data_IF_604111570914
#
_entry.id   IF_604111570914
#
_cell.length_a   1.000
_cell.length_b   1.000
_cell.length_c   1.000
_cell.angle_alpha   90.00
_cell.angle_beta   90.00
_cell.angle_gamma   90.00
#
_symmetry.space_group_name_H-M   'P 1'
#
loop_
_entity.id
_entity.type
_entity.pdbx_description
1 polymer ?
#
# COMPACT_ATOMS: atom_id res chain seq x y z
N UNK A 1 -31.63 11.72 -55.24
CA UNK A 1 -32.79 11.81 -53.98
C UNK A 1 -31.87 10.36 -53.01
N UNK A 2 -31.43 11.31 -51.77
CA UNK A 2 -31.10 10.35 -50.66
C UNK A 2 -32.55 10.18 -49.75
N UNK A 3 -32.88 8.93 -49.10
CA UNK A 3 -34.09 8.46 -48.15
C UNK A 3 -32.91 8.60 -47.09
N UNK A 4 -32.79 9.25 -46.22
CA UNK A 4 -32.15 9.57 -44.57
C UNK A 4 -33.63 9.90 -43.45
N UNK A 5 -34.63 9.35 -43.78
CA UNK A 5 -35.66 9.89 -42.55
C UNK A 5 -35.53 9.19 -41.40
N UNK A 6 -35.83 9.83 -40.17
CA UNK A 6 -36.26 9.21 -39.01
C UNK A 6 -36.69 7.76 -39.21
N UNK A 7 -38.02 7.68 -39.56
CA UNK A 7 -38.88 6.09 -40.11
C UNK A 7 -38.19 5.49 -40.51
N UNK A 8 -37.22 5.75 -41.66
CA UNK A 8 -36.55 4.86 -42.28
C UNK A 8 -35.04 4.05 -41.66
N UNK A 9 -34.43 5.05 -40.96
CA UNK A 9 -33.48 4.57 -40.06
C UNK A 9 -33.75 3.82 -39.08
N UNK A 10 -35.13 4.05 -38.59
CA UNK A 10 -35.26 3.39 -36.97
C UNK A 10 -35.86 1.98 -37.52
N UNK A 11 -36.72 1.77 -39.08
CA UNK A 11 -36.60 0.49 -39.20
C UNK A 11 -35.38 -0.22 -39.84
N UNK A 12 -34.62 0.53 -40.25
CA UNK A 12 -32.86 -0.24 -40.33
C UNK A 12 -32.66 -0.61 -39.15
N UNK A 13 -32.49 0.28 -38.01
CA UNK A 13 -32.04 0.06 -36.98
C UNK A 13 -32.93 -1.77 -35.75
N UNK A 14 -34.21 -1.04 -35.91
CA UNK A 14 -34.79 -2.30 -35.97
C UNK A 14 -34.43 -3.66 -35.97
N UNK A 15 -34.10 -3.71 -37.13
CA UNK A 15 -33.50 -5.19 -38.16
C UNK A 15 -32.46 -5.36 -37.98
N UNK A 16 -31.24 -4.50 -37.47
CA UNK A 16 -29.99 -4.14 -37.12
C UNK A 16 -29.80 -5.62 -35.78
N UNK A 17 -30.85 -4.41 -34.94
CA UNK A 17 -30.88 -5.07 -33.29
C UNK A 17 -31.65 -6.23 -33.44
N UNK A 18 -32.23 -6.73 -34.42
CA UNK A 18 -32.95 -8.35 -34.34
C UNK A 18 -31.75 -9.37 -35.36
N UNK A 19 -31.26 -9.12 -36.01
CA UNK A 19 -30.57 -10.03 -37.03
C UNK A 19 -28.75 -9.34 -37.29
N UNK A 20 -28.49 -8.26 -36.55
CA UNK A 20 -27.22 -7.57 -36.46
C UNK A 20 -27.03 -7.02 -37.94
N UNK A 21 -25.76 -6.37 -38.04
CA UNK A 21 -25.60 -5.41 -39.28
C UNK A 21 -25.11 -6.27 -40.31
N UNK A 22 -24.41 -7.34 -40.67
CA UNK A 22 -24.74 -8.71 -41.25
C UNK A 22 -26.40 -8.49 -42.46
N UNK A 23 -27.14 -7.96 -41.82
CA UNK A 23 -28.30 -7.58 -42.62
C UNK A 23 -28.94 -6.48 -43.92
N UNK A 24 -27.78 -6.10 -43.86
CA UNK A 24 -28.13 -4.80 -44.93
C UNK A 24 -26.61 -5.27 -45.94
N UNK A 25 -26.23 -6.56 -45.82
CA UNK A 25 -25.84 -7.38 -46.72
C UNK A 25 -26.21 -8.27 -47.39
N UNK A 26 -27.05 -8.87 -46.82
CA UNK A 26 -27.92 -10.06 -47.01
C UNK A 26 -28.81 -9.89 -47.66
N UNK A 27 -29.90 -8.61 -47.55
CA UNK A 27 -30.98 -8.46 -47.87
C UNK A 27 -30.80 -7.43 -49.10
N UNK A 28 -31.58 -7.34 -49.93
CA UNK A 28 -32.15 -6.80 -50.98
C UNK A 28 -32.85 -4.93 -50.37
N UNK A 29 -32.51 -4.11 -51.41
CA UNK A 29 -32.67 -2.92 -50.99
C UNK A 29 -34.20 -2.44 -50.46
N UNK A 30 -35.50 -2.99 -51.45
CA UNK A 30 -36.99 -3.00 -50.72
C UNK A 30 -37.15 -3.49 -49.63
N UNK A 31 -35.92 -4.85 -49.10
CA UNK A 31 -36.37 -5.24 -47.79
C UNK A 31 -35.57 -4.78 -46.56
N UNK A 32 -34.89 -3.62 -47.25
CA UNK A 32 -34.54 -2.85 -45.90
C UNK A 32 -35.01 -1.21 -45.76
N UNK A 33 -36.18 -1.13 -46.53
CA UNK A 33 -37.30 -0.16 -46.58
C UNK A 33 -38.72 -1.02 -45.87
N UNK A 34 -39.63 -0.13 -45.20
CA UNK A 34 -40.74 0.29 -44.94
C UNK A 34 -41.71 -0.22 -45.99
N UNK A 35 -42.93 -0.78 -46.39
CA UNK A 35 -43.24 -1.28 -47.27
C UNK A 35 -43.74 -0.36 -47.61
N UNK A 36 -43.97 -0.28 -49.15
CA UNK A 36 -44.82 0.78 -50.10
C UNK A 36 -43.44 2.58 -49.95
N UNK A 37 -42.62 2.33 -49.23
CA UNK A 37 -41.66 3.26 -49.57
C UNK A 37 -41.63 3.94 -51.13
N UNK A 38 -41.36 5.32 -50.82
CA UNK A 38 -41.29 6.25 -52.81
C UNK A 38 -40.36 6.99 -52.81
N UNK A 39 -40.30 7.09 -53.86
CA UNK A 39 -39.20 8.20 -54.18
C UNK A 39 -40.36 10.02 -53.65
N UNK A 40 -39.97 10.96 -53.12
CA UNK A 40 -40.73 12.00 -52.97
C UNK A 40 -40.01 12.96 -54.13
N UNK A 41 -39.86 12.74 -54.85
CA UNK A 41 -39.43 13.46 -56.06
C UNK A 41 -39.97 12.79 -57.35
N UNK A 42 -39.69 11.92 -57.66
CA UNK A 42 -40.06 10.82 -58.75
C UNK A 42 -41.01 9.94 -58.72
N UNK A 43 -41.65 9.39 -57.65
CA UNK A 43 -42.61 8.31 -57.09
C UNK A 43 -42.20 6.92 -57.63
N UNK A 44 -41.14 7.42 -57.70
CA UNK A 44 -40.16 5.42 -58.44
C UNK A 44 -40.40 4.60 -56.92
N UNK A 45 -40.14 3.37 -57.12
CA UNK A 45 -40.07 2.27 -55.89
C UNK A 45 -38.85 2.12 -55.93
N UNK A 46 -37.91 1.99 -56.94
CA UNK A 46 -36.59 0.70 -57.24
C UNK A 46 -35.40 1.74 -56.28
N UNK A 47 -34.43 1.19 -55.39
CA UNK A 47 -33.86 1.99 -54.48
C UNK A 47 -32.58 1.11 -54.62
N UNK A 48 -31.64 2.00 -54.54
CA UNK A 48 -30.22 1.35 -54.13
C UNK A 48 -29.59 1.75 -52.92
N UNK A 49 -29.03 0.66 -52.07
CA UNK A 49 -28.72 0.86 -50.72
C UNK A 49 -26.86 1.35 -50.93
N UNK A 50 -26.47 1.92 -49.65
CA UNK A 50 -25.31 2.90 -49.40
C UNK A 50 -24.40 1.00 -49.10
N UNK A 51 -22.82 0.88 -49.91
CA UNK A 51 -22.20 0.15 -49.45
C UNK A 51 -21.10 0.61 -48.84
N UNK A 52 -20.96 1.85 -48.97
CA UNK A 52 -20.10 2.24 -47.44
C UNK A 52 -20.32 2.21 -46.10
N UNK A 53 -19.45 1.67 -45.43
CA UNK A 53 -19.71 1.73 -43.64
C UNK A 53 -18.74 2.61 -43.08
N UNK A 54 -19.47 3.17 -41.77
CA UNK A 54 -19.16 3.58 -40.70
C UNK A 54 -17.46 3.23 -40.63
N UNK A 55 -16.82 4.87 -40.13
CA UNK A 55 -15.60 4.58 -39.29
C UNK A 55 -15.39 3.99 -37.83
N UNK A 56 -14.29 3.24 -37.73
CA UNK A 56 -14.22 2.75 -36.44
C UNK A 56 -14.02 3.51 -35.34
N UNK A 57 -13.96 4.67 -35.55
CA UNK A 57 -14.14 5.96 -34.59
C UNK A 57 -15.47 6.69 -34.42
N UNK A 58 -16.16 6.43 -35.05
CA UNK A 58 -18.06 6.53 -34.97
C UNK A 58 -18.70 5.39 -34.17
N UNK A 59 -17.86 4.10 -34.48
CA UNK A 59 -17.80 2.80 -33.78
C UNK A 59 -17.71 2.96 -32.57
N UNK A 60 -16.72 3.21 -32.03
CA UNK A 60 -15.85 3.23 -30.67
C UNK A 60 -16.81 4.85 -29.70
N UNK A 61 -16.98 5.67 -30.65
CA UNK A 61 -17.34 6.99 -30.40
C UNK A 61 -19.10 7.38 -29.60
N UNK A 62 -20.11 6.13 -30.33
CA UNK A 62 -21.25 6.05 -29.92
C UNK A 62 -21.56 4.90 -28.78
N UNK A 63 -20.12 3.91 -28.08
CA UNK A 63 -20.28 3.07 -26.67
C UNK A 63 -20.80 4.11 -25.79
N UNK A 64 -20.90 4.67 -25.07
CA UNK A 64 -21.72 5.00 -24.70
C UNK A 64 -23.52 5.39 -24.60
N UNK A 65 -24.31 5.59 -25.71
CA UNK A 65 -25.55 5.05 -26.14
C UNK A 65 -25.23 3.38 -26.36
N UNK A 66 -24.14 2.85 -27.14
CA UNK A 66 -24.79 1.56 -27.57
C UNK A 66 -24.37 0.62 -26.04
N UNK A 67 -24.17 1.33 -25.07
CA UNK A 67 -23.25 0.33 -23.99
C UNK A 67 -23.55 0.64 -21.88
N UNK A 68 -23.53 2.42 -22.16
CA UNK A 68 -23.98 2.79 -20.93
C UNK A 68 -25.20 3.26 -20.94
N UNK A 69 -26.40 3.66 -22.27
CA UNK A 69 -27.31 3.72 -21.81
C UNK A 69 -28.48 2.45 -22.11
N UNK A 70 -28.05 1.26 -22.57
CA UNK A 70 -28.27 0.12 -23.01
C UNK A 70 -28.14 -0.96 -21.51
N UNK A 71 -27.61 -0.20 -20.40
CA UNK A 71 -27.20 -1.45 -19.21
C UNK A 71 -28.11 -0.46 -18.28
N UNK A 72 -28.78 -1.56 -17.36
CA UNK A 72 -29.58 -0.56 -16.45
C UNK A 72 -28.68 -0.73 -15.11
N UNK A 73 -27.69 -1.20 -15.04
CA UNK A 73 -26.19 -1.27 -14.08
C UNK A 73 -25.34 -0.23 -14.27
N UNK A 74 -25.50 0.43 -15.94
CA UNK A 74 -24.47 1.31 -15.93
C UNK A 74 -25.22 2.99 -15.96
N UNK A 75 -24.72 4.19 -15.73
CA UNK A 75 -25.12 5.09 -16.12
C UNK A 75 -24.33 6.40 -16.99
N UNK A 76 -24.88 6.95 -17.73
CA UNK A 76 -24.86 8.46 -18.51
C UNK A 76 -24.78 9.66 -17.46
N UNK A 77 -24.00 10.16 -17.70
CA UNK A 77 -22.53 10.11 -18.05
C UNK A 77 -21.49 9.12 -17.25
N UNK A 78 -20.78 8.33 -17.56
CA UNK A 78 -19.93 7.91 -16.89
C UNK A 78 -18.94 8.75 -15.94
N UNK A 79 -18.77 8.40 -14.94
CA UNK A 79 -17.98 9.34 -13.55
C UNK A 79 -16.53 9.36 -14.01
N UNK A 80 -15.64 8.33 -15.29
CA UNK A 80 -14.38 8.77 -15.77
C UNK A 80 -14.37 7.64 -17.01
N UNK A 81 -13.71 8.33 -18.02
CA UNK A 81 -12.80 7.77 -19.31
C UNK A 81 -11.35 7.36 -18.78
N UNK A 82 -11.16 6.22 -18.51
CA UNK A 82 -9.14 6.38 -19.11
C UNK A 82 -8.74 5.74 -19.56
N UNK A 83 -7.83 6.34 -20.56
CA UNK A 83 -7.34 5.88 -21.78
C UNK A 83 -5.59 6.58 -21.96
N UNK A 84 -4.90 6.12 -22.79
CA UNK A 84 -3.61 6.11 -23.24
C UNK A 84 -3.62 7.71 -23.78
N UNK A 85 -2.61 8.27 -24.00
CA UNK A 85 -2.61 10.18 -24.50
C UNK A 85 -3.19 10.20 -26.39
N UNK A 86 -2.75 9.09 -26.86
CA UNK A 86 -3.16 8.81 -28.14
C UNK A 86 -4.82 9.42 -28.68
N UNK A 87 -5.68 8.66 -27.10
CA UNK A 87 -6.86 9.16 -27.23
C UNK A 87 -8.08 10.11 -26.97
N UNK A 88 -6.80 11.36 -26.93
CA UNK A 88 -7.32 13.06 -27.10
C UNK A 88 -8.27 13.11 -28.52
N UNK A 89 -7.26 12.53 -29.48
CA UNK A 89 -7.89 12.63 -30.85
C UNK A 89 -8.43 11.22 -31.34
N UNK A 90 -8.42 10.58 -30.68
CA UNK A 90 -9.36 8.74 -30.93
C UNK A 90 -10.71 8.70 -30.29
N UNK A 91 -10.94 7.83 -29.08
CA UNK A 91 -11.96 7.57 -28.62
C UNK A 91 -12.48 8.78 -27.73
N UNK A 92 -11.77 9.60 -26.75
CA UNK A 92 -12.21 10.38 -25.99
C UNK A 92 -12.73 11.90 -27.11
N UNK A 93 -12.21 12.23 -28.31
CA UNK A 93 -12.91 13.19 -29.11
C UNK A 93 -14.35 12.49 -30.23
N UNK A 94 -14.23 11.11 -30.16
CA UNK A 94 -15.15 10.82 -31.18
C UNK A 94 -16.56 10.79 -29.99
N UNK A 95 -15.87 10.13 -29.12
CA UNK A 95 -17.15 9.75 -27.78
C UNK A 95 -17.59 11.56 -27.94
N UNK A 96 -17.15 12.15 -27.33
CA UNK A 96 -17.38 13.88 -27.19
C UNK A 96 -18.58 14.36 -28.12
N UNK A 97 -17.73 14.32 -29.52
CA UNK A 97 -18.42 15.01 -30.66
C UNK A 97 -19.96 13.93 -30.56
N UNK A 98 -19.93 12.99 -30.45
CA UNK A 98 -21.18 12.13 -31.04
C UNK A 98 -22.10 12.75 -29.84
N UNK A 99 -21.45 12.21 -28.66
CA UNK A 99 -22.62 12.64 -27.35
C UNK A 99 -23.07 14.05 -27.35
N UNK A 100 -21.97 15.02 -27.36
CA UNK A 100 -22.63 16.52 -27.30
C UNK A 100 -23.40 16.87 -28.35
N UNK A 101 -23.54 15.96 -29.93
CA UNK A 101 -24.43 16.33 -30.96
C UNK A 101 -25.56 15.31 -30.25
N UNK A 102 -25.69 14.50 -29.36
CA UNK A 102 -26.51 13.68 -29.30
C UNK A 102 -27.84 13.62 -28.41
N UNK A 103 -27.07 14.10 -27.46
CA UNK A 103 -27.29 14.63 -25.84
C UNK A 103 -27.42 15.73 -24.84
N UNK A 104 -26.30 17.06 -26.09
CA UNK A 104 -26.01 17.87 -25.58
C UNK A 104 -25.12 18.15 -23.90
N UNK A 105 -24.45 17.00 -24.08
CA UNK A 105 -23.19 16.74 -22.73
C UNK A 105 -22.19 16.62 -23.41
N UNK A 106 -21.33 15.80 -22.29
CA UNK A 106 -19.74 15.08 -22.36
C UNK A 106 -19.98 13.73 -22.11
N UNK A 107 -19.93 12.67 -22.88
CA UNK A 107 -20.02 11.17 -22.00
C UNK A 107 -19.91 11.15 -20.96
N UNK A 108 -18.80 11.61 -19.85
CA UNK A 108 -18.00 11.52 -18.92
C UNK A 108 -18.37 12.84 -18.38
N UNK A 109 -17.92 12.43 -16.94
CA UNK A 109 -17.51 13.48 -15.98
C UNK A 109 -16.51 13.91 -15.60
N UNK A 110 -15.65 12.64 -15.86
CA UNK A 110 -13.85 13.25 -15.54
C UNK A 110 -13.26 12.22 -16.98
N UNK A 111 -11.99 12.64 -17.31
CA UNK A 111 -10.86 12.05 -18.19
C UNK A 111 -9.74 12.10 -17.27
N UNK A 112 -9.32 10.84 -17.49
CA UNK A 112 -8.02 10.52 -16.84
C UNK A 112 -6.99 9.91 -18.24
N UNK A 113 -5.47 10.51 -18.31
CA UNK A 113 -4.90 10.02 -19.57
C UNK A 113 -3.85 9.52 -18.79
N UNK A 114 -3.36 8.83 -19.97
CA UNK A 114 -1.86 8.29 -19.27
C UNK A 114 -0.55 8.03 -20.45
N UNK A 115 0.31 7.79 -19.84
CA UNK A 115 1.37 8.03 -20.97
C UNK A 115 1.75 6.49 -21.88
N UNK A 116 2.70 6.24 -22.43
CA UNK A 116 2.71 5.26 -23.29
C UNK A 116 4.24 3.98 -22.47
N UNK A 117 3.92 2.85 -22.37
CA UNK A 117 5.07 2.29 -21.75
C UNK A 117 6.25 1.92 -22.51
N UNK A 118 7.27 2.28 -22.41
CA UNK A 118 8.59 2.45 -22.81
C UNK A 118 9.37 1.74 -22.42
N UNK A 119 10.82 1.26 -22.81
CA UNK A 119 11.62 0.41 -22.36
C UNK A 119 12.31 0.89 -20.84
N UNK A 120 13.49 0.54 -20.24
CA UNK A 120 14.16 0.77 -19.21
C UNK A 120 14.77 2.19 -19.54
N UNK A 121 15.62 2.35 -20.97
CA UNK A 121 16.24 3.82 -21.67
C UNK A 121 14.62 4.56 -21.94
N UNK A 122 13.69 4.60 -22.30
CA UNK A 122 12.62 5.30 -22.58
C UNK A 122 12.76 5.53 -24.11
N UNK A 123 12.93 4.15 -24.71
CA UNK A 123 12.28 4.42 -26.05
C UNK A 123 11.49 3.55 -26.06
N UNK A 124 10.47 3.78 -27.14
CA UNK A 124 9.56 3.47 -27.65
C UNK A 124 9.74 1.42 -27.92
N UNK A 125 8.49 1.07 -27.35
CA UNK A 125 9.20 -0.66 -27.55
C UNK A 125 8.89 -1.38 -29.16
N UNK A 126 9.20 -2.16 -29.53
CA UNK A 126 8.88 -2.74 -30.77
C UNK A 126 10.05 -4.07 -31.01
N UNK A 127 8.91 -5.07 -31.55
CA UNK A 127 9.48 -6.04 -31.98
C UNK A 127 10.78 -6.18 -32.92
N UNK A 128 10.82 -5.28 -33.83
CA UNK A 128 12.05 -5.30 -34.49
C UNK A 128 13.77 -4.77 -33.64
N UNK A 129 13.42 -3.84 -32.42
CA UNK A 129 14.02 -3.44 -31.39
C UNK A 129 14.57 -4.60 -30.34
N UNK A 130 13.64 -5.25 -30.15
CA UNK A 130 13.46 -6.64 -29.55
C UNK A 130 13.90 -6.17 -28.12
N UNK A 131 13.46 -4.86 -27.55
CA UNK A 131 13.26 -4.44 -26.39
C UNK A 131 11.45 -4.68 -25.83
N UNK A 132 10.66 -5.57 -26.50
CA UNK A 132 9.10 -5.49 -25.98
C UNK A 132 9.43 -6.49 -24.72
N UNK A 133 8.60 -6.17 -23.30
CA UNK A 133 8.41 -6.88 -22.46
C UNK A 133 7.04 -7.53 -22.54
N UNK A 134 6.36 -8.66 -22.73
CA UNK A 134 4.87 -9.10 -23.11
C UNK A 134 4.46 -9.02 -21.71
N UNK A 135 3.32 -8.33 -21.18
CA UNK A 135 2.61 -8.91 -19.56
C UNK A 135 2.47 -10.54 -19.51
N UNK A 136 2.31 -11.05 -20.48
CA UNK A 136 2.44 -12.68 -19.69
C UNK A 136 3.47 -13.40 -19.65
N UNK A 137 4.76 -12.78 -20.00
CA UNK A 137 6.06 -13.08 -19.33
C UNK A 137 6.46 -12.49 -18.58
N UNK A 138 5.80 -11.52 -18.12
CA UNK A 138 6.49 -10.43 -16.54
C UNK A 138 5.36 -11.45 -15.74
N UNK A 139 4.04 -11.94 -15.40
CA UNK A 139 3.05 -12.73 -14.94
C UNK A 139 3.52 -13.81 -14.80
N UNK A 140 4.23 -14.89 -15.90
CA UNK A 140 4.42 -16.32 -15.39
C UNK A 140 5.96 -16.29 -14.87
N UNK A 141 6.61 -14.97 -14.38
CA UNK A 141 7.81 -14.97 -13.96
C UNK A 141 7.82 -14.34 -12.76
N UNK A 142 6.85 -13.19 -12.81
CA UNK A 142 7.08 -13.06 -11.09
C UNK A 142 5.64 -12.68 -11.04
N UNK A 143 4.92 -12.98 -11.28
CA UNK A 143 3.15 -13.13 -10.92
C UNK A 143 2.49 -11.58 -11.65
N UNK A 144 1.06 -11.71 -11.33
CA UNK A 144 0.07 -10.45 -11.81
C UNK A 144 0.73 -9.71 -10.88
N UNK A 145 0.41 -9.74 -9.56
CA UNK A 145 0.73 -8.74 -8.39
C UNK A 145 1.76 -7.62 -8.66
N UNK A 146 3.09 -8.12 -9.64
CA UNK A 146 4.42 -7.10 -9.29
C UNK A 146 4.31 -6.56 -10.48
N UNK A 147 3.43 -7.12 -11.73
CA UNK A 147 2.95 -6.08 -12.71
C UNK A 147 1.69 -5.15 -12.14
N UNK A 148 0.95 -4.88 -11.71
CA UNK A 148 0.31 -4.24 -10.78
C UNK A 148 0.65 -3.05 -9.83
N UNK A 149 1.98 -3.70 -8.82
CA UNK A 149 2.57 -3.12 -8.27
C UNK A 149 3.60 -2.24 -8.93
N UNK A 150 4.19 -2.31 -10.24
CA UNK A 150 4.39 -1.46 -10.83
C UNK A 150 3.73 -0.42 -11.74
N UNK A 151 2.34 -0.80 -12.22
CA UNK A 151 1.62 0.16 -12.72
C UNK A 151 1.43 1.34 -11.03
N UNK A 152 1.36 0.54 -10.23
CA UNK A 152 0.99 1.74 -9.07
C UNK A 152 2.26 2.05 -8.95
N UNK A 153 3.58 1.74 -8.80
CA UNK A 153 4.63 2.62 -8.86
C UNK A 153 4.88 3.60 -9.35
N UNK A 154 4.84 3.62 -10.77
CA UNK A 154 4.83 4.80 -11.97
C UNK A 154 4.09 6.04 -11.29
N UNK A 155 4.68 7.23 -12.12
CA UNK A 155 3.68 8.12 -12.41
C UNK A 155 3.42 8.36 -14.03
N UNK A 156 1.90 7.91 -14.00
CA UNK A 156 1.79 7.43 -15.36
C UNK A 156 1.05 8.55 -16.08
N UNK A 157 1.52 9.96 -15.59
CA UNK A 157 1.03 11.37 -16.20
C UNK A 157 2.44 10.95 -17.59
N UNK A 158 3.60 10.65 -17.11
CA UNK A 158 4.41 10.65 -17.91
C UNK A 158 4.53 9.28 -18.68
N UNK A 159 5.81 9.16 -19.81
CA UNK A 159 5.70 7.66 -20.38
C UNK A 159 6.64 6.79 -19.64
N UNK A 160 5.80 5.69 -18.75
CA UNK A 160 6.11 4.56 -17.62
C UNK A 160 7.11 3.64 -18.48
N UNK A 161 8.09 3.76 -17.70
CA UNK A 161 9.20 2.56 -18.34
C UNK A 161 9.13 1.40 -17.42
N UNK A 162 9.80 0.40 -18.25
CA UNK A 162 9.36 -1.26 -18.03
C UNK A 162 10.99 -1.72 -18.34
N UNK A 163 11.68 -2.60 -17.35
CA UNK A 163 12.79 -3.60 -17.46
C UNK A 163 12.77 -4.28 -16.36
N UNK A 164 13.33 -5.52 -16.74
CA UNK A 164 13.74 -6.52 -15.95
C UNK A 164 14.67 -5.87 -13.95
N UNK A 165 15.06 -4.74 -14.72
CA UNK A 165 15.66 -4.59 -13.25
C UNK A 165 14.40 -4.04 -12.32
N UNK A 166 13.77 -2.89 -13.17
CA UNK A 166 12.76 -2.27 -12.15
C UNK A 166 11.80 -3.45 -11.55
N UNK A 167 11.68 -4.72 -12.61
CA UNK A 167 10.85 -5.55 -12.33
C UNK A 167 11.29 -6.31 -10.99
N UNK A 168 12.47 -6.38 -11.00
CA UNK A 168 13.10 -6.81 -9.84
C UNK A 168 13.57 -6.30 -8.31
N UNK A 169 13.91 -5.33 -8.43
CA UNK A 169 13.76 -4.30 -7.23
C UNK A 169 12.32 -4.29 -6.96
N UNK A 170 11.01 -4.51 -7.84
CA UNK A 170 9.84 -3.86 -6.94
C UNK A 170 9.39 -5.72 -6.80
N UNK A 171 10.10 -6.78 -6.89
CA UNK A 171 9.70 -7.75 -6.61
C UNK A 171 10.21 -7.94 -5.00
N UNK A 172 11.64 -7.25 -5.27
CA UNK A 172 11.78 -7.25 -3.25
C UNK A 172 11.19 -6.25 -2.42
N UNK A 173 11.02 -4.99 -2.92
CA UNK A 173 9.65 -4.23 -2.26
C UNK A 173 8.54 -5.11 -1.97
N UNK A 174 7.94 -5.60 -2.92
CA UNK A 174 6.98 -6.38 -2.47
C UNK A 174 7.53 -7.81 -1.40
N UNK A 175 8.20 -8.20 -0.95
CA UNK A 175 8.98 -8.84 -0.14
C UNK A 175 8.75 -8.91 1.02
N UNK A 176 9.40 -7.05 1.13
CA UNK A 176 9.15 -6.42 2.20
C UNK A 176 7.80 -6.20 2.48
N UNK A 177 6.98 -5.98 1.99
CA UNK A 177 5.45 -5.72 2.82
C UNK A 177 4.51 -7.09 2.77
N UNK A 178 5.27 -7.98 1.91
CA UNK A 178 4.74 -9.63 2.54
C UNK A 178 4.88 -9.83 3.68
N UNK A 179 6.10 -9.88 3.62
CA UNK A 179 7.12 -10.55 5.04
C UNK A 179 6.31 -9.61 6.52
N UNK A 180 6.39 -8.30 6.29
CA UNK A 180 5.72 -7.75 6.99
C UNK A 180 4.34 -7.68 7.92
N UNK A 181 3.34 -8.25 6.80
CA UNK A 181 1.97 -8.98 7.09
C UNK A 181 2.56 -10.65 7.65
N UNK A 182 3.25 -11.22 6.94
CA UNK A 182 3.41 -12.47 7.64
C UNK A 182 4.04 -12.55 9.07
N UNK A 183 5.13 -11.71 9.81
CA UNK A 183 5.66 -11.69 11.24
C UNK A 183 4.43 -11.00 12.07
N UNK A 184 3.37 -10.06 11.15
CA UNK A 184 2.37 -9.76 12.17
C UNK A 184 1.66 -10.91 12.34
N UNK A 185 0.87 -11.21 11.71
CA UNK A 185 0.06 -12.59 11.56
C UNK A 185 0.97 -13.55 12.89
N UNK A 186 1.97 -14.14 12.67
CA UNK A 186 2.72 -14.70 13.03
C UNK A 186 3.04 -14.86 14.56
N UNK A 187 2.23 -13.30 14.81
CA UNK A 187 2.38 -13.36 16.44
C UNK A 187 0.78 -12.48 17.11
N UNK A 188 -0.07 -12.78 15.82
CA UNK A 188 -1.53 -13.09 16.48
C UNK A 188 -2.30 -14.14 16.88
N UNK A 189 -1.46 -15.45 16.42
CA UNK A 189 -1.55 -16.76 16.66
C UNK A 189 -3.03 -17.05 18.12
N UNK A 190 -2.25 -16.35 18.85
CA UNK A 190 -3.27 -16.32 20.33
C UNK A 190 -3.70 -15.19 20.65
N UNK A 191 -4.17 -13.96 19.84
CA UNK A 191 -4.90 -12.80 20.16
C UNK A 191 -6.18 -13.18 19.65
N UNK A 192 -7.58 -13.04 20.83
CA UNK A 192 -8.98 -13.09 19.96
C UNK A 192 -9.27 -11.47 20.00
N UNK A 193 -9.23 -10.40 18.99
CA UNK A 193 -9.68 -8.91 19.19
C UNK A 193 -10.92 -8.78 19.93
N UNK A 194 -11.80 -9.68 19.96
CA UNK A 194 -13.16 -9.71 20.96
C UNK A 194 -12.84 -9.49 22.21
N UNK A 195 -11.85 -10.53 22.93
CA UNK A 195 -11.29 -10.10 24.31
C UNK A 195 -10.16 -9.94 25.24
N UNK A 196 -9.35 -9.93 23.72
CA UNK A 196 -7.79 -9.23 24.15
C UNK A 196 -7.74 -8.06 23.96
N UNK A 197 -7.86 -7.41 23.50
CA UNK A 197 -8.08 -5.86 22.43
C UNK A 197 -7.72 -4.96 23.75
N UNK A 198 -6.94 -4.00 23.93
CA UNK A 198 -6.51 -2.83 25.02
C UNK A 198 -7.79 -1.96 24.65
N UNK A 199 -7.61 -0.80 24.71
CA UNK A 199 -8.37 0.65 24.65
C UNK A 199 -6.82 1.38 24.69
N UNK A 200 -7.39 2.41 23.83
CA UNK A 200 -6.28 3.08 23.29
C UNK A 200 -5.27 3.66 24.37
N UNK A 201 -6.35 4.46 24.99
CA UNK A 201 -5.80 5.44 26.60
C UNK A 201 -4.74 4.13 27.22
N UNK A 202 -5.25 3.18 27.45
CA UNK A 202 -4.32 2.06 28.21
C UNK A 202 -2.99 1.11 27.40
N UNK A 203 -2.99 1.52 26.20
CA UNK A 203 -1.77 0.91 25.38
C UNK A 203 -0.26 1.94 25.37
N UNK A 204 0.33 1.11 25.36
CA UNK A 204 1.86 1.53 25.49
C UNK A 204 2.17 2.81 24.61
N UNK A 205 2.99 3.44 25.04
CA UNK A 205 3.02 4.84 24.32
C UNK A 205 3.95 4.43 22.66
N UNK A 206 4.72 3.49 22.67
CA UNK A 206 5.20 3.07 21.67
C UNK A 206 4.13 2.66 20.47
N UNK A 207 3.25 1.52 21.10
CA UNK A 207 1.89 1.48 20.17
C UNK A 207 0.94 2.54 20.12
N UNK A 208 0.74 3.31 20.48
CA UNK A 208 -0.15 5.00 20.55
C UNK A 208 0.76 5.25 19.11
N UNK A 209 2.06 5.53 19.32
CA UNK A 209 2.79 6.39 18.24
C UNK A 209 2.75 5.10 17.27
N UNK A 210 2.33 4.22 17.07
CA UNK A 210 2.46 2.99 16.10
C UNK A 210 1.19 3.32 15.20
N UNK A 211 0.30 3.44 15.99
CA UNK A 211 -1.04 3.83 15.72
C UNK A 211 -1.41 5.12 14.81
N UNK A 212 -0.86 6.27 15.70
CA UNK A 212 -0.80 7.41 15.19
C UNK A 212 -0.35 7.47 13.66
N UNK A 213 0.79 6.68 13.40
CA UNK A 213 1.57 6.48 12.23
C UNK A 213 0.61 5.83 11.30
N UNK A 214 -0.13 5.33 11.79
CA UNK A 214 -1.07 4.21 10.71
C UNK A 214 -2.46 5.43 10.61
N UNK A 215 -3.19 6.18 11.05
CA UNK A 215 -3.71 7.40 11.36
C UNK A 215 -3.29 7.76 10.18
N UNK A 216 -2.01 8.59 9.93
CA UNK A 216 -1.28 9.43 8.78
C UNK A 216 -1.56 8.69 7.64
N UNK A 217 -0.66 7.18 7.57
CA UNK A 217 -0.87 6.69 6.70
C UNK A 217 -2.30 6.37 6.23
N UNK A 218 -3.33 5.74 6.64
CA UNK A 218 -4.67 5.72 6.52
C UNK A 218 -5.31 6.94 5.65
N UNK A 219 -5.07 8.22 6.02
CA UNK A 219 -5.57 9.71 6.03
C UNK A 219 -4.81 9.85 4.09
N UNK A 220 -3.22 10.01 3.96
CA UNK A 220 -2.55 9.92 3.04
C UNK A 220 -2.77 8.80 1.86
N UNK A 221 -3.06 7.40 2.13
CA UNK A 221 -3.47 6.92 1.03
C UNK A 221 -4.83 7.26 0.51
N UNK A 222 -6.05 7.67 1.18
CA UNK A 222 -7.25 7.58 0.78
C UNK A 222 -7.31 8.90 0.02
N UNK A 223 -6.26 9.77 0.43
CA UNK A 223 -6.47 10.98 -0.78
C UNK A 223 -5.35 10.84 -1.87
N UNK A 224 -4.55 9.43 -1.56
CA UNK A 224 -3.58 9.13 -3.13
C UNK A 224 -4.83 8.27 -4.05
N UNK A 225 -5.63 8.09 -3.15
CA UNK A 225 -6.79 7.35 -4.43
C UNK A 225 -7.60 7.95 -5.18
N UNK A 226 -8.31 9.67 -3.69
CA UNK A 226 -9.26 10.26 -4.43
C UNK A 226 -8.50 11.18 -5.46
N UNK A 227 -7.11 11.40 -5.49
CA UNK A 227 -6.64 12.11 -6.51
C UNK A 227 -6.17 11.72 -7.48
N UNK A 228 -5.87 10.11 -7.58
CA UNK A 228 -5.63 8.89 -8.62
C UNK A 228 -4.02 9.21 -8.46
N UNK A 229 -3.08 8.96 -7.44
CA UNK A 229 -1.47 9.30 -7.38
C UNK A 229 -1.35 7.60 -6.48
N UNK A 230 -1.28 7.13 -7.34
CA UNK A 230 -1.31 5.30 -7.49
C UNK A 230 0.82 4.98 -6.55
N UNK A 231 1.23 6.43 -7.17
CA UNK A 231 2.49 5.94 -7.33
C UNK A 231 2.81 6.44 -5.33
N UNK A 232 2.29 7.48 -5.20
CA UNK A 232 2.25 7.86 -3.65
C UNK A 232 1.43 6.93 -2.67
N UNK A 233 0.69 6.11 -2.66
CA UNK A 233 0.30 5.06 -2.47
C UNK A 233 1.63 3.73 -2.28
N UNK A 234 1.91 3.74 -3.17
CA UNK A 234 3.13 2.21 -3.22
C UNK A 234 4.19 3.17 -2.21
N UNK A 235 4.47 4.16 -2.44
CA UNK A 235 5.74 4.45 -1.69
C UNK A 235 5.20 4.45 -0.19
N UNK A 236 3.92 5.46 0.34
CA UNK A 236 3.74 5.40 1.55
C UNK A 236 3.51 4.30 2.09
N UNK A 237 2.78 2.91 1.65
CA UNK A 237 2.62 1.70 2.17
C UNK A 237 3.98 0.82 2.34
N UNK A 238 5.02 0.93 1.11
CA UNK A 238 6.45 0.82 1.22
C UNK A 238 7.25 0.92 2.26
N UNK A 239 7.20 2.44 2.26
CA UNK A 239 8.28 3.16 3.32
C UNK A 239 7.42 2.76 4.69
N UNK A 240 6.05 2.56 5.35
CA UNK A 240 5.62 2.41 6.67
C UNK A 240 5.96 0.64 6.99
N UNK A 241 5.90 0.06 5.91
CA UNK A 241 6.22 -1.48 6.47
C UNK A 241 7.87 -1.45 6.72
N UNK A 242 8.87 -1.21 6.06
CA UNK A 242 9.74 -0.70 6.17
C UNK A 242 10.48 0.00 7.50
N UNK A 243 10.46 1.11 7.04
CA UNK A 243 10.97 2.46 8.50
C UNK A 243 10.03 2.38 9.26
N UNK A 244 8.47 2.48 9.62
CA UNK A 244 8.06 2.40 10.81
C UNK A 244 7.81 1.23 11.47
N UNK A 245 7.45 -0.07 10.45
CA UNK A 245 7.33 -1.48 11.31
C UNK A 245 8.62 -2.13 11.33
N UNK A 246 9.26 -2.51 10.35
CA UNK A 246 10.43 -2.97 10.31
C UNK A 246 11.78 -2.98 10.68
N UNK A 247 12.00 -1.66 10.54
CA UNK A 247 13.49 -1.21 11.13
C UNK A 247 13.11 -0.72 12.45
N UNK A 248 11.64 -0.32 13.06
CA UNK A 248 11.58 0.53 14.18
C UNK A 248 10.80 -0.71 15.21
N UNK A 249 9.29 -0.40 14.89
CA UNK A 249 8.44 -0.91 15.70
C UNK A 249 8.51 -2.27 16.14
N UNK A 250 8.40 -3.25 15.01
CA UNK A 250 8.24 -4.64 15.19
C UNK A 250 9.71 -5.17 15.38
N UNK A 251 10.90 -4.52 15.16
CA UNK A 251 12.32 -4.68 15.93
C UNK A 251 12.23 -4.68 17.55
N UNK A 252 11.68 -3.51 17.88
CA UNK A 252 11.67 -3.42 19.68
C UNK A 252 10.60 -4.22 19.76
N UNK A 253 9.82 -4.24 19.06
CA UNK A 253 8.77 -5.60 19.96
C UNK A 253 8.98 -7.17 19.80
N UNK A 254 9.82 -7.42 18.98
CA UNK A 254 10.25 -8.99 19.49
C UNK A 254 10.70 -9.46 21.46
N UNK A 255 11.08 -8.53 21.80
CA UNK A 255 11.45 -8.90 23.46
C UNK A 255 9.72 -9.02 24.01
N UNK A 256 9.02 -8.08 23.76
CA UNK A 256 7.87 -8.04 24.37
C UNK A 256 7.46 -8.99 23.77
N UNK A 257 6.86 -9.44 22.50
CA UNK A 257 5.82 -10.44 21.86
C UNK A 257 6.29 -11.66 22.46
N UNK A 258 7.66 -12.11 22.57
CA UNK A 258 8.42 -13.23 22.44
C UNK A 258 8.86 -14.08 24.16
N UNK A 259 8.98 -12.92 24.87
CA UNK A 259 9.28 -13.09 26.15
C UNK A 259 8.36 -13.02 27.43
N UNK A 260 7.57 -11.83 27.33
CA UNK A 260 6.02 -11.09 28.20
C UNK A 260 5.12 -12.46 28.37
N UNK A 261 4.66 -12.52 29.33
CA UNK A 261 3.39 -13.58 29.31
C UNK A 261 2.14 -13.52 28.77
N UNK A 262 1.87 -14.43 28.16
CA UNK A 262 0.64 -14.33 27.05
C UNK A 262 -0.07 -13.41 27.58
N UNK A 263 -0.84 -13.13 28.52
CA UNK A 263 -1.71 -12.03 28.48
C UNK A 263 -1.43 -10.96 29.37
N UNK A 264 0.03 -10.67 29.40
CA UNK A 264 0.50 -9.32 29.92
C UNK A 264 0.02 -8.32 29.51
N UNK A 265 -0.40 -7.13 30.30
CA UNK A 265 -1.06 -6.00 29.10
C UNK A 265 -0.10 -5.47 28.17
N UNK A 266 1.86 -5.87 28.53
CA UNK A 266 2.31 -5.42 27.80
C UNK A 266 2.36 -6.03 26.28
N UNK A 267 1.95 -7.54 26.57
CA UNK A 267 2.31 -7.60 25.31
C UNK A 267 0.45 -7.77 24.65
N UNK A 268 -0.29 -8.15 25.53
CA UNK A 268 -1.81 -7.35 24.38
C UNK A 268 -1.99 -5.95 24.15
N UNK A 269 -1.13 -5.26 24.53
CA UNK A 269 -1.28 -3.83 23.88
C UNK A 269 -0.20 -4.07 22.57
N UNK A 270 0.69 -4.97 22.38
CA UNK A 270 1.72 -4.75 21.39
C UNK A 270 0.86 -5.66 20.21
N UNK A 271 -0.21 -6.48 20.64
CA UNK A 271 -1.05 -7.44 19.66
C UNK A 271 -2.42 -6.14 19.03
N UNK A 272 -3.01 -6.06 19.95
CA UNK A 272 -3.84 -4.87 19.51
C UNK A 272 -3.09 -3.70 18.55
N UNK A 273 -1.69 -3.23 18.85
CA UNK A 273 -1.72 -2.18 17.91
C UNK A 273 -1.45 -3.49 16.22
N UNK A 274 -0.54 -4.19 16.17
CA UNK A 274 -0.48 -5.15 15.20
C UNK A 274 -1.36 -5.18 14.54
N UNK A 275 -2.50 -5.54 15.23
CA UNK A 275 -3.56 -6.22 14.72
C UNK A 275 -4.42 -4.91 13.84
N UNK A 276 -4.45 -3.62 14.49
CA UNK A 276 -5.13 -2.23 13.64
C UNK A 276 -4.32 -2.38 12.57
N UNK A 277 -3.42 -2.33 12.51
CA UNK A 277 -1.81 -1.95 11.60
C UNK A 277 -2.03 -3.21 10.35
N UNK A 278 -2.31 -4.60 10.87
CA UNK A 278 -2.62 -5.43 9.83
C UNK A 278 -4.24 -5.26 9.08
N UNK A 279 -5.35 -5.22 9.90
CA UNK A 279 -6.61 -5.07 9.47
C UNK A 279 -6.30 -4.07 8.25
N UNK A 280 -5.91 -3.00 8.48
CA UNK A 280 -6.10 -1.50 7.87
C UNK A 280 -4.66 -1.70 6.81
N UNK A 281 -3.50 -2.14 6.98
CA UNK A 281 -3.67 -1.86 5.62
C UNK A 281 -3.55 -3.49 4.02
N UNK A 282 -4.20 -4.27 4.95
CA UNK A 282 -4.46 -5.03 3.84
C UNK A 282 -5.48 -4.94 3.28
N UNK A 283 -6.66 -3.45 3.77
CA UNK A 283 -8.17 -3.15 3.47
C UNK A 283 -7.26 -1.89 2.25
N UNK A 284 -6.35 -1.11 2.87
CA UNK A 284 -5.61 -0.22 1.96
C UNK A 284 -5.17 -0.90 0.72
N UNK A 285 -4.53 -1.75 0.69
CA UNK A 285 -3.47 -2.18 -0.60
C UNK A 285 -4.48 -3.11 -1.29
N UNK A 286 -5.59 -3.55 -1.09
CA UNK A 286 -6.37 -4.41 -1.81
C UNK A 286 -6.22 -4.40 -3.29
N UNK A 287 -6.88 -2.92 -3.49
CA UNK A 287 -7.02 -2.65 -4.82
C UNK A 287 -5.75 -3.01 -5.42
N UNK A 288 -5.06 -2.93 -5.34
CA UNK A 288 -3.22 -2.86 -5.89
C UNK A 288 -2.76 -4.46 -5.96
N UNK A 289 -2.31 -5.07 -4.56
CA UNK A 289 -2.20 -6.59 -4.32
C UNK A 289 -3.40 -7.06 -3.84
N UNK A 290 -4.37 -7.51 -5.01
CA UNK A 290 -5.82 -7.96 -4.79
C UNK A 290 -5.16 -9.69 -3.97
N UNK A 291 -4.20 -10.25 -4.75
CA UNK A 291 -4.39 -11.50 -4.76
C UNK A 291 -3.87 -12.02 -2.70
N UNK A 292 -2.80 -10.96 -2.93
CA UNK A 292 -1.71 -10.90 -1.54
C UNK A 292 -2.89 -10.58 -0.18
N UNK A 293 -3.68 -9.22 -0.64
CA UNK A 293 -4.64 -9.02 0.21
C UNK A 293 -5.75 -9.89 0.82
N UNK A 294 -6.13 -10.75 -0.27
CA UNK A 294 -7.22 -11.71 -0.06
C UNK A 294 -6.20 -13.15 0.60
N UNK A 295 -4.86 -13.28 0.28
CA UNK A 295 -4.42 -14.53 1.08
C UNK A 295 -4.75 -13.91 2.74
N UNK A 296 -3.97 -12.86 2.94
CA UNK A 296 -3.93 -12.30 4.29
C UNK A 296 -5.05 -12.36 4.88
N UNK A 297 -6.08 -11.66 4.51
CA UNK A 297 -7.36 -11.29 4.88
C UNK A 297 -7.90 -12.63 5.40
N UNK A 298 -7.62 -14.17 4.67
CA UNK A 298 -8.01 -15.22 5.47
C UNK A 298 -7.72 -15.72 6.72
N UNK A 299 -6.11 -15.06 7.24
CA UNK A 299 -5.31 -15.11 8.38
C UNK A 299 -5.48 -13.82 9.74
N UNK A 300 -6.37 -13.42 8.79
CA UNK A 300 -6.20 -12.04 9.98
C UNK A 300 -7.60 -12.24 11.31
N UNK A 301 -7.71 -12.31 12.29
CA UNK A 301 -8.66 -12.76 13.38
C UNK A 301 -9.69 -11.57 13.00
N UNK A 302 -10.90 -12.42 12.79
CA UNK A 302 -12.10 -11.81 12.97
C UNK A 302 -12.80 -11.09 14.63
N UNK A 303 -13.05 -9.40 14.06
CA UNK A 303 -13.62 -9.02 15.36
C UNK A 303 -15.09 -8.93 15.42
N UNK A 304 -15.56 -10.22 14.40
CA UNK A 304 -17.37 -10.57 14.21
C UNK A 304 -18.04 -9.25 13.23
N UNK A 305 -16.71 -8.57 12.91
CA UNK A 305 -17.25 -7.53 11.60
C UNK A 305 -16.91 -8.04 10.21
N UNK A 306 -15.63 -9.11 10.61
CA UNK A 306 -14.44 -9.73 9.38
C UNK A 306 -15.71 -10.06 8.12
N UNK A 307 -16.08 -9.31 6.55
CA UNK A 307 -16.13 -9.63 5.59
C UNK A 307 -15.42 -11.58 4.87
N UNK A 308 -16.40 -11.79 4.42
CA UNK A 308 -15.74 -13.02 3.93
C UNK A 308 -14.09 -12.71 2.72
N UNK A 309 -14.19 -11.71 1.70
CA UNK A 309 -13.27 -11.22 1.21
C UNK A 309 -12.56 -9.66 1.12
N UNK A 310 -11.87 -9.37 1.39
CA UNK A 310 -11.43 -8.04 1.72
C UNK A 310 -11.75 -7.17 0.53
N UNK A 311 -11.92 -7.43 -0.19
CA UNK A 311 -12.70 -6.81 -1.51
C UNK A 311 -14.19 -6.78 -1.21
N UNK A 312 -14.80 -6.88 -0.36
CA UNK A 312 -16.41 -6.66 0.16
C UNK A 312 -15.77 -5.74 1.45
N UNK A 313 -15.05 -5.42 1.96
CA UNK A 313 -14.69 -4.64 3.12
C UNK A 313 -14.46 -3.41 2.69
N UNK A 314 -14.99 -2.31 3.95
CA UNK A 314 -15.09 -0.67 3.47
C UNK A 314 -13.73 -0.85 3.46
N UNK A 315 -12.91 0.80 2.72
CA UNK A 315 -11.72 0.73 3.41
C UNK A 315 -11.32 1.83 4.97
N UNK A 316 -10.62 1.53 6.03
CA UNK A 316 -10.60 2.03 6.75
C UNK A 316 -10.74 3.71 7.12
N UNK A 317 -11.45 4.42 8.46
CA UNK A 317 -11.21 5.83 8.13
C UNK A 317 -10.39 6.05 9.24
N UNK A 318 -9.55 7.23 8.70
CA UNK A 318 -8.89 7.41 9.97
C UNK A 318 -9.53 7.83 11.67
N UNK A 319 -8.72 7.72 12.79
CA UNK A 319 -9.57 7.85 14.12
C UNK A 319 -8.52 8.82 14.66
N UNK A 320 -9.52 10.07 14.83
CA UNK A 320 -8.91 11.23 14.89
C UNK A 320 -8.51 11.38 16.61
N UNK A 321 -8.68 10.45 17.30
CA UNK A 321 -8.31 9.97 18.57
C UNK A 321 -7.05 9.51 18.87
N UNK A 322 -6.83 8.72 17.60
CA UNK A 322 -5.49 8.31 17.62
C UNK A 322 -4.42 9.28 17.35
N UNK A 323 -4.44 10.36 16.74
CA UNK A 323 -3.66 11.25 16.08
C UNK A 323 -3.23 11.70 17.04
N UNK A 324 -1.97 11.81 17.78
CA UNK A 324 -1.51 12.25 18.93
C UNK A 324 -0.18 12.86 18.34
N UNK A 325 -0.14 14.26 18.00
CA UNK A 325 1.33 15.25 17.24
C UNK A 325 2.25 15.50 18.73
N UNK A 326 1.67 15.79 19.91
CA UNK A 326 2.64 15.78 20.63
C UNK A 326 3.53 14.46 21.17
N UNK A 327 2.54 13.61 20.98
CA UNK A 327 3.25 11.95 21.19
C UNK A 327 4.42 11.86 20.25
N UNK A 328 3.67 12.38 19.16
CA UNK A 328 4.86 11.92 17.84
C UNK A 328 5.98 12.91 17.69
N UNK A 329 5.78 14.22 18.14
CA UNK A 329 6.77 14.88 18.88
C UNK A 329 7.97 14.87 19.69
N UNK A 330 7.36 14.29 20.61
CA UNK A 330 8.07 13.63 21.55
C UNK A 330 8.87 12.51 21.15
N UNK A 331 8.56 11.27 20.61
CA UNK A 331 9.50 10.01 19.71
C UNK A 331 10.05 10.55 18.83
N UNK A 332 10.09 11.61 17.62
CA UNK A 332 10.80 12.19 17.09
C UNK A 332 12.30 12.26 17.87
N UNK A 333 12.50 13.10 19.02
CA UNK A 333 13.67 12.98 19.95
C UNK A 333 14.25 12.07 20.30
N UNK A 334 13.12 10.53 20.65
CA UNK A 334 14.04 9.44 20.65
C UNK A 334 14.30 8.60 19.73
N UNK A 335 14.28 9.27 18.58
CA UNK A 335 14.27 8.70 17.52
C UNK A 335 15.53 9.14 16.99
N UNK A 336 15.62 10.23 17.05
CA UNK A 336 17.47 10.48 16.14
C UNK A 336 18.23 10.22 17.37
N UNK A 337 18.28 10.42 18.82
CA UNK A 337 18.79 9.79 19.64
C UNK A 337 19.08 8.39 19.31
N UNK A 338 18.25 7.22 19.11
CA UNK A 338 18.40 5.90 18.06
C UNK A 338 19.19 6.03 17.49
N UNK A 339 19.16 6.89 16.35
CA UNK A 339 19.92 6.84 15.07
C UNK A 339 21.12 7.55 15.08
N UNK A 340 21.40 7.95 16.42
CA UNK A 340 22.68 7.60 16.56
C UNK A 340 23.40 6.67 17.80
N UNK A 341 22.98 6.22 18.60
CA UNK A 341 22.73 5.09 19.11
C UNK A 341 23.17 3.85 17.90
N UNK A 342 22.57 3.99 17.28
CA UNK A 342 22.76 2.94 15.96
C UNK A 342 23.85 2.38 15.37
N UNK A 343 24.10 4.04 14.95
CA UNK A 343 25.76 4.29 13.96
C UNK A 343 27.06 4.22 15.31
N UNK A 344 26.47 4.35 16.28
CA UNK A 344 27.78 4.13 17.38
C UNK A 344 27.71 1.93 17.73
N UNK A 345 26.88 1.97 17.34
CA UNK A 345 26.88 0.50 17.57
C UNK A 345 27.39 -0.41 16.31
N UNK A 346 26.94 0.22 15.08
CA UNK A 346 28.02 -0.13 14.28
C UNK A 346 29.05 0.01 14.11
N UNK A 347 29.75 1.38 14.36
CA UNK A 347 31.40 1.41 14.73
C UNK A 347 31.74 0.37 15.64
N UNK A 348 31.16 0.37 17.04
CA UNK A 348 31.62 -0.98 18.09
C UNK A 348 31.51 -2.21 17.05
N UNK A 349 30.73 -2.67 16.60
CA UNK A 349 30.66 -3.65 15.83
C UNK A 349 32.06 -3.75 14.85
N UNK A 350 32.20 -2.82 13.99
CA UNK A 350 33.79 -3.08 13.26
C UNK A 350 34.29 -2.80 14.03
N UNK A 351 34.40 -2.63 15.02
CA UNK A 351 35.74 -1.96 15.91
C UNK A 351 35.80 -3.49 17.11
N UNK A 352 35.13 -4.74 16.45
CA UNK A 352 34.92 -5.97 17.33
C UNK A 352 34.53 -5.65 18.80
N UNK A 353 34.19 -4.91 19.40
CA UNK A 353 33.73 -4.53 20.45
C UNK A 353 32.53 -5.45 21.04
N UNK A 354 31.76 -5.35 20.37
CA UNK A 354 29.97 -6.31 20.02
C UNK A 354 30.36 -7.15 18.70
N UNK A 355 29.09 -8.00 19.02
CA UNK A 355 28.80 -8.73 18.35
C UNK A 355 27.43 -8.00 17.53
N UNK A 356 26.38 -8.59 18.21
CA UNK A 356 25.25 -7.97 18.32
C UNK A 356 24.69 -6.64 19.49
N UNK A 357 24.03 -6.32 19.01
CA UNK A 357 23.49 -4.95 19.93
C UNK A 357 23.33 -5.34 21.68
N UNK A 358 22.51 -6.42 21.85
CA UNK A 358 21.90 -6.94 23.57
C UNK A 358 23.15 -7.00 23.48
N UNK A 359 24.74 -7.65 22.97
CA UNK A 359 25.71 -7.76 23.70
C UNK A 359 26.49 -6.12 24.41
N UNK A 360 25.43 -4.92 23.97
CA UNK A 360 26.03 -3.88 24.36
C UNK A 360 25.52 -3.27 25.67
N UNK A 361 26.61 -2.41 26.35
CA UNK A 361 25.89 -1.55 27.59
C UNK A 361 26.22 0.17 26.63
N UNK A 362 25.31 0.81 27.08
CA UNK A 362 25.63 2.03 26.18
C UNK A 362 25.31 3.27 26.91
N UNK A 363 26.45 3.98 27.30
CA UNK A 363 26.93 5.01 27.81
C UNK A 363 26.22 6.47 27.29
N UNK A 364 24.87 6.96 27.73
CA UNK A 364 24.67 8.67 26.94
C UNK A 364 24.54 10.07 27.79
N UNK A 365 26.21 10.40 27.10
CA UNK A 365 26.27 11.58 27.42
C UNK A 365 25.44 12.71 26.73
N UNK A 366 24.74 13.41 27.20
CA UNK A 366 23.75 14.64 26.91
C UNK A 366 23.62 15.86 27.72
N UNK A 367 23.34 16.96 27.13
CA UNK A 367 23.33 17.95 27.17
C UNK A 367 21.61 18.06 28.41
N UNK A 368 22.07 19.34 29.94
CA UNK A 368 20.88 19.21 30.43
C UNK A 368 19.41 19.00 30.18
N UNK A 369 18.69 19.53 29.14
CA UNK A 369 17.69 19.77 28.79
C UNK A 369 16.89 18.31 28.38
N UNK A 370 18.17 17.66 27.66
CA UNK A 370 17.86 16.31 27.12
C UNK A 370 18.40 15.33 27.64
N UNK A 371 19.04 15.42 28.56
CA UNK A 371 18.83 14.24 30.25
C UNK A 371 17.79 14.79 30.76
N UNK A 372 17.49 16.01 30.97
CA UNK A 372 15.71 15.93 31.55
C UNK A 372 14.82 15.08 31.31
N UNK A 373 14.81 14.89 29.77
CA UNK A 373 13.51 14.47 28.92
C UNK A 373 13.80 13.24 29.28
N UNK A 374 15.15 12.59 29.14
CA UNK A 374 15.03 10.61 28.73
C UNK A 374 15.20 10.53 30.05
N UNK A 375 15.59 11.00 31.10
CA UNK A 375 15.75 10.75 32.78
C UNK A 375 14.55 10.02 32.74
N UNK A 376 13.04 10.57 32.46
CA UNK A 376 12.13 9.82 32.82
C UNK A 376 11.36 8.34 32.06
N UNK A 377 12.74 8.00 31.08
CA UNK A 377 12.36 6.66 30.02
C UNK A 377 13.64 5.58 30.18
N UNK A 378 14.41 5.71 31.29
CA UNK A 378 15.70 5.38 30.93
C UNK A 378 15.16 3.55 30.86
N UNK A 379 13.97 3.54 31.45
CA UNK A 379 14.07 1.63 31.50
C UNK A 379 13.34 1.47 30.10
N UNK A 380 12.52 1.94 29.72
CA UNK A 380 12.74 1.97 28.00
C UNK A 380 13.83 2.07 27.04
N UNK A 381 14.81 2.74 27.35
CA UNK A 381 15.46 3.53 26.79
C UNK A 381 16.50 2.24 25.89
N UNK A 382 16.58 1.32 27.00
CA UNK A 382 16.97 -0.18 26.50
C UNK A 382 16.07 -1.09 25.48
N UNK A 383 15.14 -1.01 25.45
CA UNK A 383 13.94 -1.50 24.48
C UNK A 383 14.15 -1.10 23.20
N UNK A 384 14.06 0.37 23.57
CA UNK A 384 14.20 1.17 22.37
C UNK A 384 15.39 1.61 21.50
N UNK A 385 16.49 1.32 22.22
CA UNK A 385 17.86 0.62 21.18
C UNK A 385 18.18 -0.57 21.07
N UNK A 386 17.33 -1.48 21.68
CA UNK A 386 17.38 -3.02 21.42
C UNK A 386 19.07 -2.97 21.81
N UNK A 387 19.70 -2.64 23.31
CA UNK A 387 20.77 -3.31 23.89
C UNK A 387 20.34 -3.21 25.67
N UNK A 388 21.73 -4.41 26.23
CA UNK A 388 21.39 -4.58 27.55
C UNK A 388 20.83 -3.91 28.57
N UNK A 389 21.84 -2.54 28.43
CA UNK A 389 21.79 -2.11 29.16
C UNK A 389 21.77 -0.33 28.66
N UNK A 390 21.62 0.49 29.40
CA UNK A 390 21.30 2.01 28.99
C UNK A 390 21.80 2.84 29.95
N UNK A 391 22.53 4.03 30.71
CA UNK A 391 23.03 4.60 31.61
C UNK A 391 23.42 5.85 30.65
N UNK A 392 23.01 6.59 31.50
CA UNK A 392 22.73 8.24 31.33
C UNK A 392 23.37 9.41 32.27
N UNK A 393 24.01 10.18 31.35
CA UNK A 393 24.96 10.88 32.13
C UNK A 393 24.13 12.12 31.31
N UNK A 394 24.71 13.27 32.86
CA UNK A 394 25.23 14.91 31.83
C UNK A 394 26.55 14.90 31.31
N UNK A 395 26.83 16.01 30.26
CA UNK A 395 27.97 16.07 29.63
C UNK A 395 28.89 16.93 30.43
N UNK A 396 28.72 17.44 32.03
CA UNK A 396 29.25 17.39 33.13
C UNK A 396 30.09 16.42 33.46
N UNK A 397 29.43 15.34 33.71
CA UNK A 397 29.65 13.64 34.05
C UNK A 397 30.97 13.19 33.15
N UNK A 398 30.94 13.86 32.09
CA UNK A 398 32.32 12.75 31.09
C UNK A 398 31.27 13.04 29.72
N UNK A 399 32.31 12.72 28.61
CA UNK A 399 32.30 12.43 26.98
C UNK A 399 32.41 11.42 26.45
N UNK A 400 31.67 11.07 25.66
CA UNK A 400 31.71 9.67 24.56
C UNK A 400 32.50 9.70 23.75
N UNK A 401 33.08 8.78 23.17
CA UNK A 401 34.11 8.36 22.43
C UNK A 401 33.37 8.61 21.01
N UNK A 402 32.18 8.43 20.65
CA UNK A 402 31.33 8.80 19.49
C UNK A 402 30.30 10.03 19.61
N UNK A 403 30.92 10.91 18.68
CA UNK A 403 30.21 12.55 18.77
C UNK A 403 29.07 12.18 17.64
N UNK A 404 28.20 12.54 18.09
CA UNK A 404 26.58 12.50 17.41
C UNK A 404 26.94 13.85 16.00
N UNK A 405 26.52 13.43 15.12
CA UNK A 405 26.43 14.70 14.18
C UNK A 405 24.79 15.45 13.74
N UNK A 406 24.03 14.53 14.14
CA UNK A 406 22.90 15.12 14.37
C UNK A 406 21.73 15.82 15.11
N UNK A 407 22.34 15.24 16.74
CA UNK A 407 22.10 15.83 18.06
C UNK A 407 23.47 16.42 18.49
N UNK A 408 22.97 17.63 18.48
CA UNK A 408 23.82 18.30 19.75
C UNK A 408 24.53 18.50 20.95
N UNK A 409 25.51 18.26 21.30
CA UNK A 409 26.02 17.64 22.64
C UNK A 409 25.60 16.50 22.73
N UNK A 410 24.53 15.42 22.21
CA UNK A 410 25.11 14.13 22.40
C UNK A 410 26.41 13.83 22.26
N UNK A 411 26.71 12.93 22.38
CA UNK A 411 28.41 11.81 22.74
C UNK A 411 27.78 10.62 23.42
N UNK A 412 28.68 9.54 23.17
CA UNK A 412 27.85 8.00 22.90
C UNK A 412 29.09 7.30 23.20
N UNK A 413 29.00 6.41 24.67
CA UNK A 413 30.01 5.38 24.57
C UNK A 413 29.62 3.41 24.72
N UNK A 414 30.18 3.14 24.06
CA UNK A 414 29.65 1.64 23.67
C UNK A 414 30.16 0.51 24.66
N UNK A 415 29.82 -0.27 24.98
CA UNK A 415 31.14 -1.20 25.65
C UNK A 415 30.32 -2.12 25.89
N UNK A 416 30.82 -3.87 26.72
CA UNK A 416 30.26 -4.87 26.67
C UNK A 416 29.32 -5.33 27.68
N UNK A 417 27.85 -5.29 27.48
CA UNK A 417 27.03 -5.28 28.71
C UNK A 417 27.58 -6.41 30.07
N UNK A 418 26.97 -6.41 31.38
CA UNK A 418 27.40 -6.73 32.01
C UNK A 418 26.87 -8.01 32.70
N UNK A 419 27.39 -9.11 33.48
CA UNK A 419 26.79 -9.70 33.84
C UNK A 419 26.67 -11.32 32.71
N UNK A 420 25.27 -12.16 32.56
CA UNK A 420 25.87 -13.33 31.27
C UNK A 420 24.62 -13.08 30.58
N UNK A 421 24.64 -13.70 29.43
CA UNK A 421 23.99 -13.75 28.50
C UNK A 421 22.44 -14.98 28.82
N UNK A 422 21.37 -14.23 28.83
CA UNK A 422 20.33 -15.10 28.96
C UNK A 422 19.99 -15.69 27.74
N UNK A 423 19.43 -17.09 28.20
CA UNK A 423 19.11 -17.87 26.98
C UNK A 423 18.21 -17.99 26.25
N UNK A 424 17.10 -17.33 26.89
CA UNK A 424 15.88 -16.98 26.26
C UNK A 424 15.41 -15.84 25.49
N UNK A 425 15.86 -14.46 26.55
CA UNK A 425 15.83 -13.91 25.97
C UNK A 425 17.15 -12.56 25.27
N UNK A 426 17.87 -13.53 24.99
CA UNK A 426 19.41 -13.31 24.84
C UNK A 426 20.01 -11.55 25.49
N UNK A 427 19.66 -11.16 26.21
CA UNK A 427 19.70 -9.78 27.02
C UNK A 427 20.99 -9.84 27.82
N UNK A 428 21.91 -9.59 28.01
CA UNK A 428 22.75 -9.12 29.18
C UNK A 428 22.67 -9.20 30.78
N UNK A 429 22.47 -10.29 31.47
CA UNK A 429 22.08 -9.94 32.48
C UNK A 429 22.54 -10.51 33.69
N UNK A 430 22.82 -9.33 35.25
CA UNK A 430 23.61 -9.88 36.44
C UNK A 430 23.00 -10.93 36.97
N UNK A 431 21.56 -11.08 36.96
CA UNK A 431 20.93 -11.89 37.62
C UNK A 431 20.75 -13.44 36.91
N UNK A 432 21.57 -13.73 35.54
CA UNK A 432 21.68 -15.09 35.09
C UNK A 432 22.55 -15.88 36.24
N UNK A 433 21.99 -17.01 36.74
CA UNK A 433 22.04 -17.77 37.20
C UNK A 433 22.08 -18.02 38.89
N UNK A 434 21.31 -16.64 39.38
CA UNK A 434 21.09 -16.66 40.58
C UNK A 434 19.67 -17.16 41.37
N UNK A 435 18.87 -17.97 40.06
CA UNK A 435 17.77 -19.12 40.15
C UNK A 435 18.38 -20.43 40.17
N UNK A 436 18.54 -21.17 41.37
CA UNK A 436 18.75 -22.59 41.35
C UNK A 436 18.21 -23.44 40.22
N UNK A 437 17.23 -23.37 40.26
CA UNK A 437 16.29 -24.20 39.13
C UNK A 437 16.79 -23.87 37.82
N UNK A 438 16.72 -22.47 37.49
CA UNK A 438 16.25 -22.20 36.20
C UNK A 438 17.75 -20.93 35.77
N UNK A 439 19.16 -21.95 35.89
CA UNK A 439 20.72 -21.05 36.17
C UNK A 439 21.24 -20.46 34.54
N UNK A 440 20.60 -20.48 33.63
CA UNK A 440 21.25 -19.81 32.27
C UNK A 440 19.89 -18.82 31.70
N UNK A 441 19.15 -18.43 32.46
CA UNK A 441 17.76 -17.49 32.56
C UNK A 441 18.13 -16.42 33.13
N UNK A 442 17.67 -15.10 32.92
CA UNK A 442 17.64 -14.10 33.85
C UNK A 442 16.29 -14.32 35.11
N UNK A 443 16.18 -13.42 35.60
CA UNK A 443 15.38 -13.10 36.84
C UNK A 443 13.49 -12.85 36.31
N UNK A 444 13.64 -12.34 35.53
CA UNK A 444 12.88 -11.32 34.67
C UNK A 444 12.02 -12.58 33.50
N UNK A 445 12.89 -13.25 32.91
CA UNK A 445 12.39 -14.99 32.42
C UNK A 445 11.96 -16.23 33.08
N UNK A 446 12.52 -15.83 34.17
CA UNK A 446 12.10 -17.01 35.29
C UNK A 446 10.58 -16.79 35.66
N UNK A 447 10.31 -15.31 36.13
CA UNK A 447 9.02 -14.37 35.96
C UNK A 447 8.38 -15.55 35.26
N UNK A 448 8.00 -15.06 33.73
CA UNK A 448 7.50 -14.88 33.09
C UNK A 448 7.49 -16.50 32.15
N UNK A 449 8.17 -17.66 32.91
CA UNK A 449 7.84 -18.95 32.76
C UNK A 449 6.94 -19.22 34.30
N UNK A 450 7.10 -18.94 35.49
CA UNK A 450 6.43 -19.14 36.34
C UNK A 450 5.22 -18.79 36.74
N UNK A 451 5.09 -17.61 35.83
CA UNK A 451 3.57 -17.20 35.76
C UNK A 451 3.48 -15.82 37.23
N UNK A 452 4.76 -15.60 37.65
CA UNK A 452 4.85 -14.62 39.20
C UNK A 452 4.65 -13.53 38.53
#
# INVERSE_FOLDING_TARGET
>A
YTLAKKEIIDYISDQFEKEGSNVWFSKEAKELLPPGTKCPECNGSDFKKEMDILDVWFDSGVSYAAVLEGRDYLKFPADIYLEGSDQHRGWFHSSLLTSVNNRGSAPYESVLTHGFVVDGHGKKMSKSSGNVIAPDEIIKKYGAEILRLWVAAEDYRDDIRISEEILKRLSEAYRRIRNTCRYILGNLYDFDPLKDKVEYKDLLEIDRLSLHRLQKLIIRIRDAYDSFSFHTIYHSLHNFCVVDMSAFYLDVLKDRLYISLPGSKERRSAQTAIYEILSSIVRLMAPILSFTSEEVWKHVQSDGSKEGSVHLSQFPTANEDCIDEELAAKWDTFLKVRGEVSRALESARRDKVIGHSLDAEVNLYVPEKLYGFLKGYIDDLKSIFIVSKVNLFNNEEGDGEFKSEEVDGLSINVGQAPGKKCERCWIYDPTVGDNGKHITICQRCVEAIEGT
#
